data_IF_621562949777
#
_entry.id   IF_621562949777
#
_cell.length_a   1.000
_cell.length_b   1.000
_cell.length_c   1.000
_cell.angle_alpha   90.00
_cell.angle_beta   90.00
_cell.angle_gamma   90.00
#
_symmetry.space_group_name_H-M   'P 1'
#
loop_
_entity.id
_entity.type
_entity.pdbx_description
1 polymer ?
#
# COMPACT_ATOMS: atom_id res chain seq x y z
N UNK A 1 -63.96 11.71 32.74
CA UNK A 1 -63.50 10.69 33.92
C UNK A 1 -61.99 11.14 34.49
N UNK A 2 -62.01 11.83 35.15
CA UNK A 2 -61.40 12.20 36.78
C UNK A 2 -60.14 11.45 37.44
N UNK A 3 -59.41 12.47 36.71
CA UNK A 3 -57.92 12.85 38.20
C UNK A 3 -57.78 11.85 39.08
N UNK A 4 -56.44 12.47 39.05
CA UNK A 4 -55.84 11.95 40.29
C UNK A 4 -53.94 12.43 40.40
N UNK A 5 -54.27 13.27 40.88
CA UNK A 5 -52.54 14.25 41.24
C UNK A 5 -52.21 13.50 42.73
N UNK A 6 -51.39 13.25 42.73
CA UNK A 6 -50.48 13.09 44.05
C UNK A 6 -49.17 13.63 43.83
N UNK A 7 -49.41 14.91 44.93
CA UNK A 7 -47.84 15.96 45.22
C UNK A 7 -47.05 14.90 46.61
N UNK A 8 -45.40 15.02 46.14
CA UNK A 8 -45.39 13.82 46.86
C UNK A 8 -44.48 15.63 47.75
N UNK A 9 -44.21 15.50 48.97
CA UNK A 9 -43.18 16.39 49.92
C UNK A 9 -41.93 15.85 50.06
N UNK A 10 -41.12 15.88 49.77
CA UNK A 10 -39.60 15.75 49.68
C UNK A 10 -39.06 17.04 50.87
N UNK A 11 -38.68 16.54 52.22
CA UNK A 11 -38.24 17.05 53.29
C UNK A 11 -36.53 17.36 52.93
N UNK A 12 -36.39 18.70 52.91
CA UNK A 12 -34.75 18.62 52.86
C UNK A 12 -33.82 18.03 54.31
N UNK A 13 -33.04 17.28 54.47
CA UNK A 13 -32.18 16.98 55.67
C UNK A 13 -30.96 17.78 55.38
N UNK A 14 -30.39 18.92 55.50
CA UNK A 14 -28.99 19.96 56.08
C UNK A 14 -28.06 18.63 57.02
N UNK A 15 -27.13 17.47 56.77
CA UNK A 15 -26.10 17.82 57.25
C UNK A 15 -25.16 18.09 56.62
N UNK A 16 -24.37 18.64 57.28
CA UNK A 16 -22.59 19.04 57.24
C UNK A 16 -21.70 18.39 58.16
N UNK A 17 -20.88 18.48 56.66
CA UNK A 17 -19.52 17.68 57.20
C UNK A 17 -18.87 18.84 56.65
N UNK A 18 -17.73 18.75 57.52
CA UNK A 18 -16.09 19.18 57.11
C UNK A 18 -15.06 18.00 56.52
N UNK A 19 -14.75 18.43 55.63
CA UNK A 19 -13.93 16.94 55.39
C UNK A 19 -12.64 17.52 54.01
N UNK A 20 -11.65 17.36 54.45
CA UNK A 20 -10.55 17.20 53.47
C UNK A 20 -10.81 18.21 52.02
N UNK A 21 -9.90 19.08 51.54
CA UNK A 21 -9.01 19.18 50.23
C UNK A 21 -8.44 18.05 50.10
N UNK A 22 -8.46 16.83 49.24
CA UNK A 22 -7.78 15.97 48.33
C UNK A 22 -7.59 16.73 47.02
N UNK A 23 -6.63 17.55 46.52
CA UNK A 23 -6.00 17.78 45.32
C UNK A 23 -5.61 16.38 44.40
N UNK A 24 -7.03 15.94 44.15
CA UNK A 24 -6.95 14.84 43.15
C UNK A 24 -6.75 15.79 41.66
N UNK A 25 -5.14 15.66 41.11
CA UNK A 25 -5.19 16.28 40.04
C UNK A 25 -5.32 14.87 39.08
N UNK A 26 -6.55 14.52 38.44
CA UNK A 26 -7.15 14.10 37.62
C UNK A 26 -6.27 14.37 36.31
N UNK A 27 -6.00 13.77 35.93
CA UNK A 27 -5.18 13.63 34.34
C UNK A 27 -5.94 13.15 33.59
N UNK A 28 -6.74 13.66 33.01
CA UNK A 28 -7.46 13.58 31.82
C UNK A 28 -6.67 13.04 31.04
N UNK A 29 -6.43 11.97 30.81
CA UNK A 29 -6.08 11.41 29.26
C UNK A 29 -6.69 12.03 28.46
N UNK A 30 -6.50 12.49 27.60
CA UNK A 30 -7.00 13.43 26.37
C UNK A 30 -7.05 11.81 25.49
N UNK A 31 -8.25 11.19 25.39
CA UNK A 31 -8.58 10.39 24.53
C UNK A 31 -8.19 10.76 22.52
N UNK A 32 -7.25 10.31 22.15
CA UNK A 32 -6.34 10.64 21.30
C UNK A 32 -7.22 9.95 19.73
N UNK A 33 -8.05 11.05 19.35
CA UNK A 33 -9.01 10.58 18.01
C UNK A 33 -8.12 10.02 17.13
N UNK A 34 -8.64 8.94 16.45
CA UNK A 34 -8.04 8.39 14.81
C UNK A 34 -9.13 9.34 14.10
N UNK A 35 -8.12 9.71 12.85
CA UNK A 35 -8.41 10.88 12.21
C UNK A 35 -8.19 10.02 10.76
N UNK A 36 -8.53 10.27 9.79
CA UNK A 36 -8.06 9.85 8.77
C UNK A 36 -7.48 11.46 7.21
N UNK A 37 -6.32 11.27 7.12
CA UNK A 37 -5.91 12.25 5.90
C UNK A 37 -5.78 11.63 4.78
N UNK A 38 -6.54 12.33 3.72
CA UNK A 38 -6.36 12.39 2.30
C UNK A 38 -5.11 12.87 1.53
N UNK A 39 -4.75 11.96 0.91
CA UNK A 39 -3.57 12.40 -0.34
C UNK A 39 -4.13 12.42 -1.42
N UNK A 40 -3.26 12.56 -2.75
CA UNK A 40 -3.40 12.59 -3.91
C UNK A 40 -4.52 11.79 -4.67
N UNK A 41 -5.08 12.32 -5.71
CA UNK A 41 -6.51 11.53 -6.53
C UNK A 41 -5.79 11.76 -7.72
N UNK A 42 -6.05 10.91 -8.53
CA UNK A 42 -6.27 10.84 -9.98
C UNK A 42 -7.25 9.82 -10.83
N UNK A 43 -8.10 10.72 -11.75
CA UNK A 43 -8.55 9.56 -12.41
C UNK A 43 -7.82 8.46 -13.63
N UNK A 44 -8.49 7.05 -13.28
CA UNK A 44 -7.62 6.07 -14.14
C UNK A 44 -8.82 5.21 -14.56
N UNK A 45 -8.84 5.04 -15.76
CA UNK A 45 -9.79 4.37 -16.49
C UNK A 45 -11.27 4.66 -15.90
N UNK A 46 -11.95 6.14 -15.98
CA UNK A 46 -13.15 6.74 -15.81
C UNK A 46 -13.53 6.45 -14.15
N UNK A 47 -12.22 5.85 -13.32
CA UNK A 47 -12.98 5.98 -11.80
C UNK A 47 -11.66 7.11 -11.07
N UNK A 48 -11.91 7.76 -9.97
CA UNK A 48 -10.90 8.58 -9.40
C UNK A 48 -10.60 7.58 -8.01
N UNK A 49 -8.82 7.43 -8.32
CA UNK A 49 -8.25 6.51 -7.40
C UNK A 49 -7.78 7.45 -6.28
N UNK A 50 -7.63 7.74 -5.06
CA UNK A 50 -7.36 8.57 -3.59
C UNK A 50 -6.17 7.67 -3.08
N UNK A 51 -4.98 8.32 -2.57
CA UNK A 51 -4.23 7.87 -1.18
C UNK A 51 -4.94 8.21 -0.27
N UNK A 52 -4.81 7.85 1.32
CA UNK A 52 -4.88 8.04 2.25
C UNK A 52 -4.05 7.24 3.39
N UNK A 53 -4.42 7.87 5.19
CA UNK A 53 -3.51 7.49 6.18
C UNK A 53 -4.64 7.86 7.21
N UNK A 54 -4.70 6.52 7.64
CA UNK A 54 -5.36 7.09 9.02
C UNK A 54 -4.02 7.15 10.39
N UNK A 55 -4.21 8.03 11.20
CA UNK A 55 -3.29 8.80 12.12
C UNK A 55 -4.30 8.41 13.45
N UNK A 56 -3.50 7.92 14.22
CA UNK A 56 -3.92 8.35 16.13
C UNK A 56 -2.67 9.57 16.81
N UNK A 57 -3.27 10.51 16.34
CA UNK A 57 -1.81 11.47 16.81
C UNK A 57 -0.90 11.30 15.64
N UNK A 58 0.36 11.13 16.07
CA UNK A 58 1.86 10.97 15.41
C UNK A 58 1.59 9.72 15.54
N UNK A 59 1.04 8.70 15.17
CA UNK A 59 1.09 7.36 15.33
C UNK A 59 0.38 6.95 13.90
N UNK A 60 0.96 6.44 12.99
CA UNK A 60 0.92 5.95 11.87
C UNK A 60 -0.19 4.60 11.99
N UNK A 61 -1.36 4.65 12.21
CA UNK A 61 -2.29 3.41 11.41
C UNK A 61 -2.04 2.55 10.56
N UNK A 62 -2.65 3.50 9.85
CA UNK A 62 -2.97 2.66 8.30
C UNK A 62 -2.41 3.48 6.84
N UNK A 63 -1.59 3.36 6.14
CA UNK A 63 -1.97 3.91 4.89
C UNK A 63 -2.00 3.18 3.57
N UNK A 64 -2.63 3.76 2.76
CA UNK A 64 -3.04 3.09 1.41
C UNK A 64 -3.40 3.71 0.60
N UNK A 65 -4.69 3.28 -0.18
CA UNK A 65 -5.42 3.75 -1.18
C UNK A 65 -6.87 3.64 -1.60
N UNK A 66 -7.55 3.93 -1.96
CA UNK A 66 -8.65 3.74 -2.44
C UNK A 66 -9.31 3.41 -4.06
N UNK A 67 -9.45 2.56 -4.52
CA UNK A 67 -9.52 1.79 -6.13
C UNK A 67 -10.89 1.37 -6.04
N UNK A 68 -11.67 2.11 -6.67
CA UNK A 68 -12.57 1.92 -7.09
C UNK A 68 -13.13 1.19 -8.34
N UNK A 69 -14.05 -0.04 -8.26
CA UNK A 69 -13.94 -1.37 -9.37
C UNK A 69 -14.08 -0.94 -10.22
N UNK A 70 -14.46 0.11 -10.86
CA UNK A 70 -14.61 1.13 -11.72
C UNK A 70 -13.15 1.25 -12.77
N UNK A 71 -12.53 1.95 -11.59
CA UNK A 71 -10.52 1.88 -12.63
C UNK A 71 -10.65 0.44 -12.90
N UNK A 72 -11.04 -0.63 -12.25
CA UNK A 72 -10.51 -2.31 -12.46
C UNK A 72 -11.11 -2.79 -14.23
N UNK A 73 -12.55 -2.53 -14.08
CA UNK A 73 -13.38 -2.87 -15.03
C UNK A 73 -12.88 -2.35 -16.11
N UNK A 74 -12.63 -0.84 -16.54
CA UNK A 74 -12.99 -0.23 -17.61
C UNK A 74 -11.05 -0.09 -17.82
N UNK A 75 -10.05 -1.14 -17.07
CA UNK A 75 -8.80 -0.94 -17.75
C UNK A 75 -8.66 -1.58 -19.24
N UNK A 76 -7.97 -1.46 -19.81
CA UNK A 76 -8.14 -1.42 -21.53
C UNK A 76 -7.46 -2.54 -21.50
N UNK A 77 -8.17 -3.87 -22.60
CA UNK A 77 -7.60 -5.00 -22.77
C UNK A 77 -6.32 -5.04 -23.48
N UNK A 78 -6.36 -3.90 -24.53
CA UNK A 78 -5.45 -3.83 -25.42
C UNK A 78 -4.46 -2.49 -25.44
N UNK A 79 -3.09 -2.78 -24.76
CA UNK A 79 -2.43 -1.88 -24.40
C UNK A 79 -1.45 -2.36 -25.46
N UNK A 80 -0.50 -0.93 -26.11
CA UNK A 80 0.71 -1.03 -26.93
C UNK A 80 1.95 -1.33 -25.29
N UNK A 81 2.82 -1.99 -25.37
CA UNK A 81 4.16 -2.32 -24.81
C UNK A 81 4.68 -1.49 -25.20
N UNK A 82 5.14 -0.48 -23.97
CA UNK A 82 5.92 0.58 -24.16
C UNK A 82 7.61 0.52 -23.00
N UNK A 83 8.25 1.07 -23.11
CA UNK A 83 9.28 0.67 -22.69
C UNK A 83 10.34 2.12 -21.90
N UNK A 84 10.90 2.40 -21.10
CA UNK A 84 10.08 1.58 -19.84
C UNK A 84 8.34 1.75 -19.53
N UNK A 85 8.20 0.78 -19.11
CA UNK A 85 6.56 0.81 -18.67
C UNK A 85 6.02 2.67 -18.36
N UNK A 86 4.94 3.50 -18.28
CA UNK A 86 4.06 4.49 -17.47
C UNK A 86 2.75 4.17 -17.50
N UNK A 87 3.65 4.86 -15.90
CA UNK A 87 2.53 4.59 -14.79
C UNK A 87 1.09 5.18 -15.20
N UNK A 88 0.10 4.58 -14.87
CA UNK A 88 -1.15 5.29 -15.39
C UNK A 88 -2.00 6.32 -14.08
N UNK A 89 -1.10 6.08 -12.81
CA UNK A 89 -0.63 7.53 -11.92
C UNK A 89 0.32 7.23 -10.95
N UNK A 90 0.51 8.35 -10.40
CA UNK A 90 1.66 8.47 -9.50
C UNK A 90 0.92 9.29 -8.41
N UNK A 91 1.04 9.21 -7.46
CA UNK A 91 0.23 9.83 -6.37
C UNK A 91 0.75 9.45 -4.84
N UNK A 92 0.92 10.91 -4.18
CA UNK A 92 1.38 11.50 -2.82
C UNK A 92 0.81 10.75 -2.19
N UNK A 93 1.14 10.53 -0.89
CA UNK A 93 0.85 9.75 0.82
C UNK A 93 0.32 11.08 1.17
N UNK A 94 -0.33 10.63 2.31
CA UNK A 94 0.38 12.27 3.20
C UNK A 94 1.06 12.55 3.41
N UNK A 95 1.03 13.75 3.52
CA UNK A 95 2.18 14.26 4.39
C UNK A 95 2.70 14.03 5.82
N UNK A 96 1.47 14.00 5.96
CA UNK A 96 1.52 13.20 8.08
C UNK A 96 2.10 12.02 8.33
N UNK A 97 1.88 11.59 7.13
CA UNK A 97 1.82 9.48 7.26
C UNK A 97 3.36 9.66 6.41
N UNK A 98 4.24 9.99 5.40
CA UNK A 98 5.50 10.09 4.55
C UNK A 98 6.27 9.62 5.34
N UNK A 99 6.89 10.09 6.24
CA UNK A 99 8.10 10.20 7.32
C UNK A 99 7.76 8.82 8.41
N UNK A 100 7.15 9.01 8.59
CA UNK A 100 6.42 8.08 9.70
C UNK A 100 6.59 6.73 8.81
N UNK A 101 5.61 6.18 8.21
CA UNK A 101 5.63 5.49 7.18
C UNK A 101 6.62 4.79 6.45
N UNK A 102 7.39 5.66 5.73
CA UNK A 102 8.76 5.50 5.19
C UNK A 102 7.83 5.30 3.54
N UNK A 103 6.11 5.38 3.24
CA UNK A 103 5.92 5.29 2.35
C UNK A 103 5.80 6.96 1.44
N UNK A 104 5.97 7.57 0.56
CA UNK A 104 6.20 8.76 -0.04
C UNK A 104 4.96 8.93 -0.94
N UNK A 105 4.71 8.01 -1.79
CA UNK A 105 3.93 7.91 -2.99
C UNK A 105 3.50 6.34 -3.41
N UNK A 106 2.29 6.25 -4.29
CA UNK A 106 2.16 5.20 -4.84
C UNK A 106 2.03 5.52 -6.26
N UNK A 107 2.88 4.65 -7.12
CA UNK A 107 2.52 4.67 -8.93
C UNK A 107 2.06 3.33 -9.08
N UNK A 108 1.33 3.62 -9.68
CA UNK A 108 0.46 2.44 -10.62
C UNK A 108 0.12 1.81 -11.79
N UNK A 109 0.78 0.77 -12.05
CA UNK A 109 0.61 0.21 -13.42
C UNK A 109 -0.09 -0.17 -13.65
N UNK A 110 -0.75 -0.86 -15.15
CA UNK A 110 -1.64 -1.53 -15.70
C UNK A 110 -0.99 -2.18 -16.70
N UNK A 111 -0.98 -4.05 -16.40
CA UNK A 111 -0.04 -4.43 -17.32
C UNK A 111 -1.32 -5.16 -17.97
N UNK A 112 -1.73 -4.79 -19.02
CA UNK A 112 -2.37 -5.81 -19.66
C UNK A 112 -2.50 -6.76 -20.51
N UNK A 113 -0.94 -7.59 -20.45
CA UNK A 113 -0.48 -8.03 -21.10
C UNK A 113 0.34 -9.32 -20.14
N UNK A 114 0.16 -8.82 -18.96
CA UNK A 114 1.39 -9.14 -18.13
C UNK A 114 2.89 -9.04 -18.48
N UNK A 115 3.86 -9.35 -17.94
CA UNK A 115 5.46 -9.20 -17.86
C UNK A 115 5.97 -10.37 -17.54
N UNK A 116 7.31 -10.81 -17.83
CA UNK A 116 8.79 -12.09 -17.03
C UNK A 116 7.99 -11.13 -15.60
N UNK A 117 8.48 -12.66 -14.74
CA UNK A 117 8.71 -13.91 -15.44
C UNK A 117 7.42 -14.57 -15.51
N UNK A 118 7.62 -16.14 -16.26
CA UNK A 118 6.46 -16.80 -16.15
C UNK A 118 4.97 -16.62 -16.15
N UNK A 119 5.16 -16.63 -14.47
CA UNK A 119 3.82 -16.83 -13.93
C UNK A 119 2.70 -15.23 -13.85
N UNK A 120 3.82 -14.42 -14.12
CA UNK A 120 3.11 -13.20 -14.47
C UNK A 120 2.56 -12.61 -15.74
N UNK A 121 2.76 -13.24 -16.90
CA UNK A 121 2.02 -12.94 -18.18
C UNK A 121 0.76 -13.40 -17.62
N UNK A 122 -0.01 -12.78 -17.17
CA UNK A 122 -1.63 -12.59 -17.07
C UNK A 122 -1.97 -11.07 -16.70
N UNK A 123 -3.32 -10.61 -17.38
CA UNK A 123 -3.84 -9.17 -16.84
C UNK A 123 -3.91 -8.80 -15.34
N UNK A 124 -2.85 -7.89 -14.34
CA UNK A 124 -2.40 -7.10 -13.19
C UNK A 124 -2.41 -5.54 -13.23
N UNK A 125 -2.23 -5.30 -12.39
CA UNK A 125 -1.89 -4.09 -11.70
C UNK A 125 -0.74 -3.87 -10.88
N UNK A 126 -0.20 -2.86 -10.83
CA UNK A 126 1.17 -3.22 -10.28
C UNK A 126 1.08 -2.11 -8.72
N UNK A 127 1.15 -2.31 -7.74
CA UNK A 127 0.74 -0.86 -6.26
C UNK A 127 1.97 -0.69 -6.29
N UNK A 128 2.82 0.42 -6.77
CA UNK A 128 3.91 -0.01 -6.29
C UNK A 128 3.96 1.49 -5.08
N UNK A 129 4.19 0.88 -3.86
CA UNK A 129 4.21 2.23 -2.55
C UNK A 129 5.43 2.30 -2.05
N UNK A 130 5.90 3.44 -2.59
CA UNK A 130 7.53 4.03 -2.89
C UNK A 130 7.81 4.50 -1.46
N UNK A 131 9.16 4.12 -0.93
CA UNK A 131 9.91 4.68 0.36
C UNK A 131 10.96 6.09 -0.39
N UNK A 132 10.61 6.10 -1.72
CA UNK A 132 11.47 7.14 -2.15
C UNK A 132 10.88 8.49 -3.04
N UNK A 133 10.80 9.76 -3.10
CA UNK A 133 10.73 10.57 -4.09
C UNK A 133 10.59 10.32 -5.91
N UNK A 134 9.68 10.61 -5.97
CA UNK A 134 9.14 10.55 -7.85
C UNK A 134 10.57 10.75 -8.68
N UNK A 135 11.07 12.22 -7.69
CA UNK A 135 12.25 12.56 -8.59
C UNK A 135 13.19 11.56 -8.32
N UNK A 136 13.21 10.63 -7.37
CA UNK A 136 14.42 9.52 -7.05
C UNK A 136 13.83 8.57 -8.19
N UNK A 137 12.58 7.71 -7.86
CA UNK A 137 12.39 6.78 -9.16
C UNK A 137 12.32 6.96 -10.01
N UNK A 138 12.47 8.71 -10.81
CA UNK A 138 12.33 8.57 -12.12
C UNK A 138 14.32 9.08 -12.81
N UNK A 139 15.18 9.36 -11.55
CA UNK A 139 16.45 9.02 -12.08
C UNK A 139 16.94 7.50 -11.67
N UNK A 140 16.61 6.59 -11.90
CA UNK A 140 16.77 5.42 -11.63
C UNK A 140 16.84 4.42 -13.50
N UNK A 141 18.06 4.44 -13.80
CA UNK A 141 18.15 4.10 -15.06
C UNK A 141 18.74 2.39 -15.43
N UNK A 142 18.85 1.84 -14.34
CA UNK A 142 19.66 0.77 -14.34
C UNK A 142 20.87 0.22 -14.67
N UNK A 143 22.10 1.29 -14.41
CA UNK A 143 22.96 1.37 -15.12
C UNK A 143 24.30 0.46 -13.85
N UNK A 144 23.50 0.91 -12.41
CA UNK A 144 23.93 0.70 -11.13
C UNK A 144 22.77 -0.53 -11.00
N UNK A 145 23.66 -1.70 -10.73
CA UNK A 145 22.84 -3.03 -10.60
C UNK A 145 23.41 -3.79 -9.47
N UNK A 146 23.87 -2.39 -8.05
CA UNK A 146 24.17 -2.92 -7.05
C UNK A 146 22.83 -3.80 -6.42
N UNK A 147 22.93 -4.92 -6.22
CA UNK A 147 22.27 -5.91 -5.40
C UNK A 147 21.80 -5.71 -3.50
N UNK A 148 20.95 -5.89 -2.99
CA UNK A 148 20.96 -5.72 -1.69
C UNK A 148 22.02 -7.04 -0.94
N UNK A 149 22.31 -6.34 0.35
CA UNK A 149 23.13 -7.40 1.07
C UNK A 149 21.87 -8.59 1.82
N UNK A 150 20.99 -8.25 2.28
CA UNK A 150 20.01 -9.43 2.37
C UNK A 150 18.67 -8.97 1.57
N UNK A 151 17.72 -10.35 1.05
CA UNK A 151 16.44 -10.08 0.67
C UNK A 151 15.88 -10.87 1.84
N UNK A 152 14.43 -10.83 2.00
CA UNK A 152 13.39 -11.09 2.63
C UNK A 152 13.68 -12.46 2.67
N UNK A 153 12.78 -13.54 3.69
CA UNK A 153 13.26 -14.81 3.67
C UNK A 153 12.32 -15.46 2.40
N UNK A 154 12.74 -16.45 1.64
CA UNK A 154 11.54 -17.03 0.60
C UNK A 154 11.63 -15.98 -0.52
N UNK A 155 12.92 -14.58 -0.78
CA UNK A 155 12.95 -14.18 -2.01
C UNK A 155 13.65 -14.13 -2.99
N UNK A 156 13.80 -13.72 -3.84
CA UNK A 156 14.95 -14.05 -5.34
C UNK A 156 14.51 -12.64 -5.83
N UNK A 157 15.83 -12.09 -6.00
CA UNK A 157 16.24 -11.13 -7.41
C UNK A 157 16.43 -12.03 -8.79
N UNK A 158 16.05 -12.41 -9.87
CA UNK A 158 16.41 -13.16 -10.97
C UNK A 158 16.82 -12.35 -11.65
N UNK A 159 17.16 -12.96 -12.89
CA UNK A 159 18.01 -12.69 -13.63
C UNK A 159 16.64 -13.20 -15.04
N UNK A 160 16.76 -12.18 -16.01
CA UNK A 160 15.80 -13.25 -16.71
C UNK A 160 16.40 -12.73 -18.08
N UNK A 161 16.59 -13.48 -19.39
CA UNK A 161 17.10 -13.52 -20.59
C UNK A 161 15.48 -13.54 -20.82
N UNK A 162 15.87 -12.21 -21.68
CA UNK A 162 14.82 -11.61 -22.83
C UNK A 162 14.67 -12.51 -24.62
N UNK A 163 13.61 -12.46 -24.92
CA UNK A 163 13.36 -12.83 -26.50
C UNK A 163 14.01 -11.89 -27.22
N UNK A 164 14.52 -12.53 -27.90
CA UNK A 164 15.12 -11.35 -29.13
C UNK A 164 14.38 -10.05 -29.83
N UNK A 165 13.17 -10.22 -29.92
CA UNK A 165 12.40 -8.77 -30.20
C UNK A 165 12.14 -7.92 -29.00
N UNK A 166 12.28 -8.35 -27.69
CA UNK A 166 12.02 -7.55 -26.57
C UNK A 166 13.30 -7.14 -26.22
N UNK A 167 14.60 -8.15 -25.64
CA UNK A 167 15.96 -7.64 -26.58
C UNK A 167 16.19 -6.65 -27.22
N UNK A 168 15.56 -6.44 -28.06
CA UNK A 168 15.65 -5.43 -28.99
C UNK A 168 15.29 -4.07 -28.81
N UNK A 169 13.98 -4.18 -28.57
CA UNK A 169 13.34 -3.05 -28.12
C UNK A 169 13.67 -2.13 -26.27
N UNK A 170 14.46 -3.46 -25.83
CA UNK A 170 14.56 -2.89 -24.20
C UNK A 170 16.52 -2.15 -24.40
N UNK A 171 16.96 -2.63 -25.70
CA UNK A 171 18.56 -2.29 -25.63
C UNK A 171 19.20 -3.70 -24.63
N UNK A 172 18.55 -4.25 -23.87
CA UNK A 172 19.87 -4.97 -23.33
C UNK A 172 19.21 -6.44 -23.48
N UNK A 173 20.28 -7.92 -23.47
CA UNK A 173 19.97 -9.08 -23.59
C UNK A 173 19.27 -9.70 -22.24
N UNK A 174 19.76 -9.20 -21.46
CA UNK A 174 19.07 -9.79 -19.25
C UNK A 174 18.71 -8.80 -18.79
N UNK A 175 17.68 -9.17 -17.97
CA UNK A 175 17.64 -7.56 -16.97
C UNK A 175 17.90 -8.49 -15.81
N UNK A 176 19.00 -7.87 -15.57
CA UNK A 176 19.60 -8.34 -13.91
C UNK A 176 18.69 -7.59 -13.18
N UNK A 177 18.34 -9.07 -11.98
CA UNK A 177 17.29 -8.51 -11.09
C UNK A 177 16.01 -8.51 -11.07
N UNK A 178 15.64 -8.41 -12.74
CA UNK A 178 14.61 -7.62 -12.79
C UNK A 178 14.33 -6.33 -12.90
N UNK A 179 15.47 -5.77 -13.33
CA UNK A 179 15.78 -3.96 -13.20
C UNK A 179 15.05 -3.41 -14.04
N UNK A 180 14.32 -2.69 -13.61
CA UNK A 180 13.53 -1.65 -14.66
C UNK A 180 13.76 -0.15 -14.62
N UNK A 181 14.04 0.53 -15.65
CA UNK A 181 14.17 2.00 -15.35
C UNK A 181 13.15 2.90 -14.93
N UNK A 182 13.32 3.46 -14.14
CA UNK A 182 12.52 4.56 -13.63
C UNK A 182 11.53 3.32 -12.35
N UNK A 183 11.69 2.50 -12.01
CA UNK A 183 11.47 1.48 -11.24
C UNK A 183 12.26 0.67 -10.06
N UNK A 184 13.63 0.11 -10.76
CA UNK A 184 14.35 0.11 -10.39
C UNK A 184 14.49 -1.87 -10.16
N UNK A 185 15.11 -2.69 -9.28
CA UNK A 185 15.14 -4.18 -9.08
C UNK A 185 13.59 -4.93 -8.43
N UNK A 186 13.18 -6.26 -8.55
CA UNK A 186 12.25 -6.48 -8.15
C UNK A 186 12.69 -7.99 -7.52
N UNK A 187 12.32 -8.22 -5.99
CA UNK A 187 12.90 -9.45 -5.19
C UNK A 187 11.46 -9.32 -5.38
N UNK A 188 11.75 -11.19 -5.72
CA UNK A 188 9.90 -11.60 -6.04
C UNK A 188 9.68 -13.08 -5.26
N UNK A 189 8.71 -13.24 -4.68
CA UNK A 189 8.78 -14.46 -3.95
C UNK A 189 9.42 -15.84 -4.75
N UNK A 190 9.74 -16.49 -3.92
CA UNK A 190 10.45 -17.41 -5.04
C UNK A 190 9.03 -18.62 -5.22
N UNK A 191 8.48 -19.11 -4.34
CA UNK A 191 7.19 -19.64 -4.81
C UNK A 191 6.37 -19.07 -6.44
N UNK A 192 6.42 -17.90 -6.52
CA UNK A 192 5.78 -17.54 -7.55
C UNK A 192 6.74 -17.77 -8.78
N UNK A 193 8.12 -17.50 -8.81
CA UNK A 193 9.12 -17.73 -9.76
C UNK A 193 9.03 -18.93 -10.32
N UNK A 194 8.85 -20.13 -9.94
CA UNK A 194 8.66 -21.69 -9.84
C UNK A 194 7.28 -21.87 -10.04
N UNK A 195 6.07 -21.18 -9.69
CA UNK A 195 4.93 -21.00 -10.35
C UNK A 195 4.85 -21.80 -11.81
N UNK A 196 4.03 -22.32 -12.20
CA UNK A 196 3.39 -22.91 -13.93
C UNK A 196 2.12 -22.14 -13.87
N UNK A 197 1.14 -21.40 -13.21
CA UNK A 197 -0.02 -21.27 -13.40
C UNK A 197 0.12 -19.66 -13.17
N UNK A 198 -0.75 -18.62 -13.59
CA UNK A 198 -0.41 -17.75 -13.09
C UNK A 198 -0.60 -17.17 -12.05
N UNK A 199 -0.19 -16.07 -11.68
CA UNK A 199 -0.49 -15.32 -10.13
C UNK A 199 -1.74 -14.66 -9.83
N UNK A 200 -2.57 -14.98 -8.89
CA UNK A 200 -3.52 -14.61 -8.25
C UNK A 200 -3.14 -12.93 -8.05
N UNK A 201 -2.23 -13.02 -7.21
CA UNK A 201 -1.69 -11.67 -6.35
C UNK A 201 -0.58 -11.54 -5.76
N UNK A 202 0.53 -11.06 -5.76
CA UNK A 202 1.72 -10.83 -5.32
C UNK A 202 2.23 -10.32 -4.62
N UNK A 203 3.26 -10.19 -3.55
CA UNK A 203 4.01 -9.35 -2.68
C UNK A 203 5.40 -9.05 -3.21
N UNK A 204 5.48 -7.92 -4.15
CA UNK A 204 7.07 -7.79 -4.31
C UNK A 204 7.80 -6.59 -3.75
N UNK A 205 9.00 -6.49 -3.54
CA UNK A 205 9.69 -5.61 -2.89
C UNK A 205 10.89 -5.32 -4.08
N UNK A 206 10.75 -3.78 -3.90
CA UNK A 206 11.83 -3.16 -4.97
C UNK A 206 12.92 -2.66 -4.55
N UNK A 207 13.90 -2.83 -5.44
CA UNK A 207 15.45 -2.42 -5.10
C UNK A 207 15.80 -1.31 -6.09
N UNK A 208 16.63 -0.66 -5.20
CA UNK A 208 18.24 0.65 -6.47
C UNK A 208 19.20 0.81 -5.22
N UNK A 209 20.10 0.35 -6.11
CA UNK A 209 21.60 0.63 -5.38
C UNK A 209 21.81 -0.17 -3.92
N UNK A 210 21.60 -1.08 -4.01
CA UNK A 210 21.57 -1.90 -2.73
C UNK A 210 20.21 -1.48 -1.55
N UNK A 211 19.44 -0.61 -1.86
CA UNK A 211 18.53 0.08 -0.84
C UNK A 211 16.86 -0.82 -1.33
N UNK A 212 16.13 -1.24 -0.31
CA UNK A 212 14.43 -0.98 -0.71
C UNK A 212 14.20 0.27 -1.19
N UNK A 213 13.35 0.84 -1.93
CA UNK A 213 12.60 1.37 -2.18
C UNK A 213 11.33 1.05 -2.16
N UNK A 214 10.65 0.47 -2.88
CA UNK A 214 9.25 0.11 -2.37
C UNK A 214 8.63 -1.53 -2.08
N UNK A 215 7.50 -1.10 -1.91
CA UNK A 215 6.62 -2.59 -1.44
C UNK A 215 5.32 -2.62 -2.69
N UNK A 216 5.16 -3.82 -3.08
CA UNK A 216 4.31 -3.67 -4.32
C UNK A 216 3.16 -4.58 -4.00
N UNK A 217 2.39 -4.64 -3.63
CA UNK A 217 1.19 -5.49 -3.85
C UNK A 217 0.85 -5.85 -5.35
N UNK A 218 1.08 -6.54 -6.18
CA UNK A 218 0.82 -7.42 -7.72
C UNK A 218 -0.31 -8.21 -7.17
N UNK A 219 -1.18 -7.68 -8.10
CA UNK A 219 -2.75 -7.97 -8.18
C UNK A 219 -3.51 -8.41 -9.44
N UNK A 220 -4.11 -9.44 -10.14
CA UNK A 220 -4.76 -9.74 -10.96
C UNK A 220 -6.03 -9.06 -10.96
N UNK A 221 -6.27 -8.73 -12.49
CA UNK A 221 -7.57 -8.29 -12.80
C UNK A 221 -9.08 -9.19 -12.51
N UNK A 222 -8.40 -10.64 -12.65
CA UNK A 222 -9.12 -11.41 -12.31
C UNK A 222 -9.70 -11.95 -11.21
N UNK A 223 -8.27 -11.16 -9.75
CA UNK A 223 -8.76 -11.59 -8.56
C UNK A 223 -9.68 -10.17 -7.51
N UNK A 224 -9.03 -9.29 -8.36
CA UNK A 224 -10.28 -8.28 -7.77
C UNK A 224 -11.46 -8.13 -8.30
N UNK A 225 -11.62 -8.59 -9.95
CA UNK A 225 -12.96 -8.85 -10.53
C UNK A 225 -14.16 -9.86 -9.69
N UNK A 226 -13.63 -10.27 -8.64
CA UNK A 226 -14.04 -11.36 -7.65
C UNK A 226 -14.77 -10.39 -6.39
N UNK A 227 -14.15 -9.06 -6.62
CA UNK A 227 -14.81 -8.24 -5.69
C UNK A 227 -15.00 -8.63 -4.07
N UNK A 228 -13.99 -9.41 -3.59
CA UNK A 228 -13.53 -9.91 -2.29
C UNK A 228 -12.59 -9.60 -1.49
N UNK A 229 -12.66 -9.31 0.14
CA UNK A 229 -11.54 -9.24 0.46
C UNK A 229 -10.43 -10.12 0.78
N UNK A 230 -8.91 -9.83 0.72
CA UNK A 230 -7.88 -11.15 0.93
C UNK A 230 -6.71 -9.98 1.01
N UNK A 231 -6.29 -11.11 2.30
CA UNK A 231 -4.95 -10.49 3.14
C UNK A 231 -3.22 -11.18 1.77
N UNK A 232 -2.52 -10.40 1.62
CA UNK A 232 -1.07 -10.90 1.33
C UNK A 232 -0.08 -11.20 2.43
N UNK A 233 0.41 -11.93 2.34
CA UNK A 233 1.81 -11.67 3.26
C UNK A 233 3.05 -10.59 3.48
N UNK A 234 3.37 -10.05 4.64
CA UNK A 234 4.77 -8.75 4.37
C UNK A 234 5.46 -9.33 4.35
N UNK A 235 6.79 -8.89 3.40
CA UNK A 235 7.92 -9.41 3.93
C UNK A 235 8.58 -8.72 4.82
N UNK A 236 9.65 -9.22 5.84
CA UNK A 236 10.56 -8.07 6.75
C UNK A 236 11.65 -7.48 5.59
N UNK A 237 11.20 -6.41 5.50
CA UNK A 237 12.42 -5.54 4.51
C UNK A 237 13.69 -4.71 5.35
N UNK A 238 14.95 -5.36 4.98
CA UNK A 238 15.60 -5.19 6.17
C UNK A 238 16.04 -4.04 5.32
N UNK A 239 16.72 -2.36 6.29
CA UNK A 239 16.96 -1.20 5.39
C UNK A 239 15.66 -0.05 4.42
N UNK A 240 14.79 -0.87 5.24
CA UNK A 240 13.49 0.07 5.37
C UNK A 240 13.49 1.08 6.05
N UNK A 241 13.36 2.89 5.35
CA UNK A 241 13.19 3.75 5.69
C UNK A 241 11.82 4.24 6.47
N UNK A 242 12.04 4.41 8.14
CA UNK A 242 10.46 4.96 8.44
C UNK A 242 9.83 3.38 9.32
N UNK A 243 8.62 3.67 9.48
CA UNK A 243 8.30 2.46 10.25
C UNK A 243 7.83 1.11 9.01
N UNK A 244 7.85 0.21 9.25
CA UNK A 244 7.42 -0.79 8.01
C UNK A 244 6.28 -1.71 8.69
N UNK A 245 5.45 -1.12 7.84
CA UNK A 245 4.15 -2.29 7.77
C UNK A 245 4.05 -4.02 7.65
N UNK A 246 3.56 -4.57 8.79
CA UNK A 246 3.70 -6.14 9.00
C UNK A 246 2.87 -6.50 8.14
N UNK A 247 1.10 -5.96 8.05
CA UNK A 247 0.27 -6.16 7.67
C UNK A 247 -0.18 -5.67 6.02
N UNK A 248 -0.46 -6.09 5.57
CA UNK A 248 -1.34 -6.20 4.20
C UNK A 248 -2.60 -6.55 4.06
N UNK A 249 -3.95 -5.49 3.52
CA UNK A 249 -5.35 -5.96 3.59
C UNK A 249 -5.79 -6.02 1.99
N UNK A 250 -6.38 -6.11 0.68
CA UNK A 250 -7.39 -5.65 0.22
C UNK A 250 -8.69 -5.24 0.60
N UNK A 251 -9.27 -4.93 1.31
CA UNK A 251 -10.87 -5.11 1.30
C UNK A 251 -11.82 -4.20 0.61
N UNK A 252 -12.89 -5.18 0.27
CA UNK A 252 -13.75 -4.85 -0.84
C UNK A 252 -14.95 -4.26 0.02
N UNK A 253 -15.69 -3.08 -0.31
CA UNK A 253 -16.69 -2.59 0.26
C UNK A 253 -17.60 -2.98 -1.07
N UNK A 254 -18.39 -3.43 -1.01
CA UNK A 254 -19.96 -3.46 -1.85
C UNK A 254 -20.60 -2.64 -1.91
N UNK A 255 -20.69 -1.68 -1.00
CA UNK A 255 -21.25 -0.76 -0.99
C UNK A 255 -21.14 0.54 -2.02
N UNK A 256 -19.84 0.77 -1.56
CA UNK A 256 -19.18 1.52 -2.22
C UNK A 256 -19.01 1.15 -3.71
N UNK A 257 -18.39 0.13 -4.10
CA UNK A 257 -18.21 -0.79 -4.91
C UNK A 257 -16.49 -0.18 -5.36
N UNK A 258 -15.56 -0.22 -4.18
CA UNK A 258 -14.42 -0.12 -4.35
C UNK A 258 -12.99 -0.96 -3.22
N UNK A 259 -12.28 -1.51 -3.68
CA UNK A 259 -11.07 -1.82 -2.61
C UNK A 259 -10.49 -0.85 -1.88
N UNK A 260 -10.36 -1.21 -0.70
CA UNK A 260 -8.84 -0.21 0.16
C UNK A 260 -8.14 -1.20 0.22
N UNK A 261 -6.75 -0.52 -0.88
CA UNK A 261 -5.44 -1.51 -0.25
C UNK A 261 -4.87 -1.00 1.14
N UNK A 262 -4.47 -1.56 2.19
CA UNK A 262 -4.41 -1.14 3.14
C UNK A 262 -2.96 -1.89 3.79
N UNK A 263 -2.08 -0.94 4.26
CA UNK A 263 -1.02 -1.46 4.99
C UNK A 263 -1.41 -1.37 6.16
N UNK A 264 -0.73 -1.69 7.13
CA UNK A 264 -1.01 -1.81 8.70
C UNK A 264 -0.40 -2.32 9.74
N UNK A 265 -0.29 -1.95 11.31
CA UNK A 265 0.48 -2.88 12.36
C UNK A 265 2.15 -2.27 11.99
N UNK A 266 1.95 -0.90 11.77
CA UNK A 266 3.73 -0.39 11.40
C UNK A 266 4.10 -0.43 12.97
N UNK A 267 5.74 -0.85 12.71
CA UNK A 267 6.69 -0.91 13.61
C UNK A 267 7.71 -0.04 13.15
N UNK A 268 8.39 -0.02 14.26
CA UNK A 268 9.94 0.99 13.55
C UNK A 268 10.70 -0.05 13.11
N UNK A 269 11.32 0.08 12.04
CA UNK A 269 12.71 -0.44 11.56
C UNK A 269 13.32 -0.99 12.10
N UNK A 270 13.72 -2.42 11.95
CA UNK A 270 14.68 -2.74 12.59
C UNK A 270 15.82 -2.60 12.28
#
# INVERSE_FOLDING_TARGET
>A
MSIGLRAVIITLVVAGGFGCSKDGSSSETKEVSITEAKGACADIHKSQVCTWAKMQGENVLEVGATVPIGSIENAPADTTMVWPPVPVAALDIPDVARQKSGMTNLTMFWEAQGHPTGAFFTPHFDFHFNGISSAEINAIDCKDLTKPTALPAGYALPDFDLPPDASKMMGVKTMIGLCVPKMGMHAVPTVDIERKEPITASMVVGYAIGKPIFVEPMISKALLMKKESFDLTMPAVSGWTGAQASKFRAEYDAQKQEYRLIFSDFSAAN
#
